data_IF_841912334106
#
_entry.id   IF_841912334106
#
_cell.length_a   1.000
_cell.length_b   1.000
_cell.length_c   1.000
_cell.angle_alpha   90.00
_cell.angle_beta   90.00
_cell.angle_gamma   90.00
#
_symmetry.space_group_name_H-M   'P 1'
#
loop_
_entity.id
_entity.type
_entity.pdbx_description
1 polymer ?
#
# COMPACT_ATOMS: atom_id res chain seq x y z
N UNK A 1 -13.67 40.25 8.54
CA UNK A 1 -13.37 39.58 7.62
C UNK A 1 -12.64 38.44 8.10
N UNK A 2 -12.97 37.13 7.71
CA UNK A 2 -12.76 35.76 8.55
C UNK A 2 -11.85 35.09 6.93
N UNK A 3 -10.91 34.75 7.22
CA UNK A 3 -9.89 34.02 6.06
C UNK A 3 -10.16 32.76 6.20
N UNK A 4 -11.08 32.15 5.64
CA UNK A 4 -11.95 30.64 4.97
C UNK A 4 -10.24 29.95 4.80
N UNK A 5 -9.70 29.28 5.56
CA UNK A 5 -8.65 28.38 5.00
C UNK A 5 -8.97 27.00 4.39
N UNK A 6 -8.43 26.61 3.57
CA UNK A 6 -8.89 25.81 2.30
C UNK A 6 -9.31 23.96 3.21
N UNK A 7 -10.52 23.54 3.94
CA UNK A 7 -10.70 22.69 4.15
C UNK A 7 -11.53 21.44 3.30
N UNK A 8 -10.30 21.13 2.59
CA UNK A 8 -10.53 20.37 1.48
C UNK A 8 -9.94 18.54 1.99
N UNK A 9 -9.69 19.21 3.20
CA UNK A 9 -9.12 17.36 4.47
C UNK A 9 -10.23 16.72 4.77
N UNK A 10 -11.29 17.80 5.40
CA UNK A 10 -12.73 16.96 5.79
C UNK A 10 -13.67 16.41 4.90
N UNK A 11 -13.58 16.56 3.60
CA UNK A 11 -14.31 16.49 2.45
C UNK A 11 -14.04 15.12 1.76
N UNK A 12 -13.09 14.35 2.06
CA UNK A 12 -12.61 13.24 1.21
C UNK A 12 -13.98 11.95 2.21
N UNK A 13 -14.93 11.34 0.77
CA UNK A 13 -15.64 10.58 0.99
C UNK A 13 -15.21 9.21 1.66
N UNK A 14 -15.66 8.70 2.46
CA UNK A 14 -15.46 7.09 3.20
C UNK A 14 -15.53 6.27 1.91
N UNK A 15 -14.05 5.67 1.99
CA UNK A 15 -13.84 4.57 1.50
C UNK A 15 -13.64 5.01 -0.33
N UNK A 16 -12.41 4.99 -0.56
CA UNK A 16 -11.65 4.86 -2.19
C UNK A 16 -11.12 5.62 -2.50
N UNK A 17 -11.04 6.93 -1.79
CA UNK A 17 -10.89 8.44 -1.83
C UNK A 17 -9.42 8.58 -2.02
N UNK A 18 -8.44 7.95 -1.08
CA UNK A 18 -6.93 7.65 -1.58
C UNK A 18 -6.78 7.25 -2.68
N UNK A 19 -7.15 5.99 -3.45
CA UNK A 19 -6.72 5.47 -4.58
C UNK A 19 -7.06 6.11 -5.80
N UNK A 20 -8.42 6.57 -5.69
CA UNK A 20 -8.85 7.54 -6.44
C UNK A 20 -8.47 9.14 -6.60
N UNK A 21 -7.67 9.64 -5.53
CA UNK A 21 -6.53 10.67 -5.41
C UNK A 21 -5.66 10.31 -6.10
N UNK A 22 -4.87 9.21 -5.58
CA UNK A 22 -3.35 8.15 -6.05
C UNK A 22 -3.59 8.50 -8.46
N UNK A 23 -4.91 7.43 -8.42
CA UNK A 23 -5.14 7.13 -9.75
C UNK A 23 -5.04 9.23 -10.69
N UNK A 24 -6.03 9.84 -10.37
CA UNK A 24 -6.31 11.16 -10.79
C UNK A 24 -4.63 12.32 -10.31
N UNK A 25 -3.71 11.57 -9.73
CA UNK A 25 -2.64 12.39 -9.54
C UNK A 25 -1.33 12.12 -10.52
N UNK A 26 -0.12 12.63 -10.58
CA UNK A 26 0.74 12.30 -11.28
C UNK A 26 1.69 11.44 -10.58
N UNK A 27 0.97 11.19 -9.16
CA UNK A 27 2.07 10.47 -8.12
C UNK A 27 2.68 9.24 -8.95
N UNK A 28 1.72 8.39 -9.64
CA UNK A 28 1.84 7.38 -10.27
C UNK A 28 2.73 7.29 -11.86
N UNK A 29 2.69 8.58 -12.44
CA UNK A 29 3.35 8.60 -13.31
C UNK A 29 4.68 7.81 -13.25
N UNK A 30 5.60 7.45 -14.03
CA UNK A 30 6.74 6.48 -14.27
C UNK A 30 7.50 7.60 -14.82
N UNK A 31 9.13 7.40 -14.20
CA UNK A 31 9.97 8.99 -14.39
C UNK A 31 9.84 9.96 -12.77
N UNK A 32 8.63 9.79 -12.37
CA UNK A 32 8.75 10.62 -11.19
C UNK A 32 9.51 9.92 -10.05
N UNK A 33 9.98 10.87 -9.46
CA UNK A 33 11.64 10.48 -8.39
C UNK A 33 10.19 11.10 -7.38
N UNK A 34 10.45 10.61 -6.07
CA UNK A 34 9.72 10.97 -4.56
C UNK A 34 10.98 10.82 -3.89
N UNK A 35 10.95 11.75 -2.31
CA UNK A 35 11.90 11.72 -1.44
C UNK A 35 11.91 12.65 -0.58
N UNK A 36 12.50 12.75 0.13
CA UNK A 36 12.87 13.16 1.66
C UNK A 36 13.87 14.16 1.33
N UNK A 37 13.53 15.10 2.28
CA UNK A 37 14.15 16.37 2.43
C UNK A 37 14.18 17.07 3.47
N UNK A 38 15.57 17.87 4.48
CA UNK A 38 15.56 18.54 5.56
C UNK A 38 14.08 19.35 5.18
N UNK A 39 13.67 19.65 6.13
CA UNK A 39 11.85 20.81 6.36
C UNK A 39 12.74 21.93 6.05
N UNK A 40 13.93 22.76 5.97
CA UNK A 40 14.34 23.64 6.58
C UNK A 40 14.17 24.07 4.62
N UNK A 41 14.73 23.49 3.66
CA UNK A 41 15.11 23.54 2.60
C UNK A 41 14.06 23.11 1.73
N UNK A 42 12.70 23.49 1.63
CA UNK A 42 11.36 23.52 1.10
C UNK A 42 11.03 24.53 -0.39
N UNK A 43 11.99 24.69 -1.43
CA UNK A 43 11.88 25.38 -2.48
C UNK A 43 11.51 24.25 -3.41
N UNK A 44 10.38 24.86 -3.88
CA UNK A 44 9.80 24.48 -5.51
C UNK A 44 10.25 25.06 -6.35
N UNK A 45 10.49 24.09 -7.26
CA UNK A 45 11.50 24.88 -8.45
C UNK A 45 11.34 23.93 -9.85
N UNK A 46 10.87 25.13 -11.25
CA UNK A 46 10.32 24.29 -11.86
C UNK A 46 10.95 24.89 -13.23
N UNK A 47 11.33 24.14 -14.18
CA UNK A 47 12.56 25.28 -15.29
C UNK A 47 11.93 23.88 -16.48
N UNK A 48 12.45 24.86 -17.33
CA UNK A 48 12.77 23.72 -18.83
C UNK A 48 12.86 22.25 -18.84
N UNK A 49 14.09 21.78 -17.82
CA UNK A 49 14.11 20.34 -17.73
C UNK A 49 13.33 19.67 -16.38
N UNK A 50 12.46 20.20 -15.85
CA UNK A 50 11.13 19.60 -15.09
C UNK A 50 11.13 20.01 -14.06
N UNK A 51 9.99 19.75 -12.94
CA UNK A 51 9.98 20.38 -11.75
C UNK A 51 10.18 19.98 -10.50
N UNK A 52 9.97 20.51 -9.49
CA UNK A 52 10.57 19.47 -7.89
C UNK A 52 9.37 20.63 -6.89
N UNK A 53 8.58 19.68 -6.64
CA UNK A 53 7.50 20.05 -5.60
C UNK A 53 7.91 19.67 -4.27
N UNK A 54 8.46 20.27 -3.54
CA UNK A 54 8.30 20.07 -2.05
C UNK A 54 6.29 20.05 -1.56
N UNK A 55 6.61 18.54 -1.11
CA UNK A 55 4.99 18.67 0.07
C UNK A 55 5.27 19.19 1.14
N UNK A 56 4.07 19.90 1.63
CA UNK A 56 3.83 20.57 3.28
C UNK A 56 3.45 19.47 4.04
N UNK A 57 4.27 18.35 3.82
CA UNK A 57 3.79 17.15 4.88
C UNK A 57 4.90 17.59 5.71
N UNK A 58 5.02 17.63 7.20
CA UNK A 58 5.56 17.02 8.23
C UNK A 58 5.38 15.99 8.49
N UNK A 59 6.44 15.40 8.37
CA UNK A 59 6.84 13.81 8.85
C UNK A 59 7.55 13.48 10.14
N UNK A 60 7.13 13.01 10.74
CA UNK A 60 8.21 12.85 12.29
C UNK A 60 8.90 11.54 12.39
N UNK A 61 10.28 12.12 12.68
CA UNK A 61 11.31 10.60 12.47
C UNK A 61 10.49 9.16 13.08
N UNK A 62 10.37 9.10 13.76
CA UNK A 62 9.28 7.96 14.47
C UNK A 62 8.99 6.98 13.69
N UNK A 63 7.94 7.72 12.32
CA UNK A 63 7.03 6.80 12.02
C UNK A 63 8.12 6.40 10.80
N UNK A 64 9.21 6.56 10.79
CA UNK A 64 10.10 5.93 9.16
C UNK A 64 11.04 5.50 9.39
N UNK A 65 11.77 5.94 10.66
CA UNK A 65 13.53 5.67 10.57
C UNK A 65 14.13 4.60 12.09
N UNK A 66 13.77 3.10 11.83
CA UNK A 66 14.56 2.70 12.82
C UNK A 66 16.25 2.48 12.84
N UNK A 67 16.61 3.62 11.98
CA UNK A 67 18.05 3.44 11.88
C UNK A 67 19.07 4.59 12.19
N UNK A 68 18.38 5.57 12.69
CA UNK A 68 18.91 7.49 12.77
C UNK A 68 18.92 7.60 14.46
N UNK A 69 19.68 7.37 15.66
CA UNK A 69 19.39 7.24 16.69
C UNK A 69 19.34 8.81 17.45
N UNK A 70 17.66 8.62 17.97
CA UNK A 70 17.68 10.25 19.20
C UNK A 70 17.76 11.46 19.22
N UNK A 71 16.69 11.78 17.70
CA UNK A 71 16.87 13.05 17.24
C UNK A 71 15.59 13.39 16.51
N UNK A 72 14.66 14.16 16.96
CA UNK A 72 13.02 14.11 16.15
C UNK A 72 13.68 15.23 15.40
N UNK A 73 13.87 14.85 14.10
CA UNK A 73 13.89 16.17 12.86
C UNK A 73 12.69 16.02 12.32
N UNK A 74 12.66 17.54 11.85
CA UNK A 74 11.08 17.89 10.67
C UNK A 74 11.92 17.56 9.65
N UNK A 75 11.31 16.34 9.16
CA UNK A 75 11.51 16.32 7.29
C UNK A 75 10.42 16.56 6.56
N UNK A 76 10.30 16.59 5.21
CA UNK A 76 9.47 17.28 4.31
C UNK A 76 9.49 16.27 2.89
N UNK A 77 7.94 15.89 2.81
CA UNK A 77 8.74 14.95 1.64
C UNK A 77 8.36 15.76 -0.19
N UNK A 78 9.15 15.52 -1.26
CA UNK A 78 9.04 15.78 -2.43
C UNK A 78 9.00 15.03 -3.09
N UNK A 79 8.43 15.75 -4.49
CA UNK A 79 8.32 15.11 -5.93
C UNK A 79 9.03 15.42 -6.66
N UNK A 80 9.79 14.77 -8.01
CA UNK A 80 10.65 15.46 -8.96
C UNK A 80 10.04 15.02 -10.12
N UNK A 81 9.76 15.36 -11.64
CA UNK A 81 9.22 15.29 -12.90
C UNK A 81 10.62 15.76 -13.44
N UNK A 82 11.37 15.18 -14.47
CA UNK A 82 12.35 15.78 -15.39
C UNK A 82 14.15 15.98 -14.81
N UNK A 83 14.69 16.27 -15.53
CA UNK A 83 15.71 16.15 -15.28
C UNK A 83 16.39 17.56 -14.67
N UNK A 84 15.53 18.20 -13.17
CA UNK A 84 15.80 18.81 -12.69
C UNK A 84 16.78 18.97 -11.51
N UNK A 85 17.84 19.88 -11.76
CA UNK A 85 18.91 19.49 -9.87
C UNK A 85 18.59 18.83 -8.94
N UNK A 86 18.61 18.03 -8.31
CA UNK A 86 18.52 17.21 -6.93
C UNK A 86 18.65 18.45 -6.17
N UNK A 87 17.41 18.42 -4.68
CA UNK A 87 17.52 19.38 -3.81
C UNK A 87 18.49 19.28 -2.98
N UNK A 88 18.87 20.54 -2.43
CA UNK A 88 19.68 20.18 -1.12
C UNK A 88 19.13 19.50 -0.10
N UNK A 89 19.61 18.84 0.75
CA UNK A 89 19.23 18.37 1.67
C UNK A 89 18.76 17.01 1.79
N UNK A 90 18.75 16.37 0.23
CA UNK A 90 18.40 15.10 0.47
C UNK A 90 18.64 14.27 1.81
N UNK A 91 17.39 13.46 1.90
CA UNK A 91 17.81 12.43 3.21
C UNK A 91 17.06 11.24 2.29
N UNK A 92 16.33 10.89 1.51
CA UNK A 92 16.06 9.83 0.68
C UNK A 92 15.58 9.99 -0.84
N UNK A 93 15.95 9.27 -1.50
CA UNK A 93 15.05 9.29 -2.87
C UNK A 93 14.93 8.06 -3.58
N UNK A 94 13.77 7.53 -3.93
CA UNK A 94 13.06 6.19 -4.28
C UNK A 94 12.18 7.00 -5.67
N UNK A 95 12.98 6.37 -6.82
CA UNK A 95 12.27 6.48 -8.09
C UNK A 95 11.18 5.82 -8.15
N UNK A 96 9.65 6.06 -8.80
CA UNK A 96 8.45 5.45 -9.13
C UNK A 96 8.82 4.23 -10.03
N UNK A 97 9.41 3.00 -9.69
CA UNK A 97 9.75 1.94 -10.56
C UNK A 97 8.82 1.91 -11.87
N UNK A 98 9.09 1.64 -12.85
CA UNK A 98 8.41 1.34 -14.08
C UNK A 98 8.09 -0.08 -13.42
N UNK A 99 6.55 -0.02 -13.20
CA UNK A 99 5.97 -0.99 -12.56
C UNK A 99 4.31 -1.31 -13.08
N UNK A 100 3.57 -2.27 -12.74
CA UNK A 100 1.94 -2.58 -13.10
C UNK A 100 1.29 -1.65 -12.54
N UNK A 101 1.83 -0.49 -11.91
CA UNK A 101 0.69 0.88 -11.45
C UNK A 101 0.60 2.12 -11.93
N UNK A 102 0.39 1.89 -13.75
CA UNK A 102 0.67 2.89 -14.30
C UNK A 102 -1.02 3.33 -14.06
N UNK A 103 -0.80 4.99 -14.25
CA UNK A 103 -2.20 5.65 -14.38
C UNK A 103 -3.34 5.39 -14.65
N UNK A 104 -3.49 4.47 -15.57
CA UNK A 104 -4.42 3.61 -16.36
C UNK A 104 -5.29 2.80 -16.04
N UNK A 105 -4.19 1.97 -15.06
CA UNK A 105 -4.69 0.39 -14.65
C UNK A 105 -5.04 1.08 -13.42
N UNK A 106 -4.81 1.69 -12.46
CA UNK A 106 -5.11 2.45 -10.92
C UNK A 106 -6.35 3.53 -11.17
N UNK A 107 -6.80 3.73 -12.47
CA UNK A 107 -8.26 4.18 -12.77
C UNK A 107 -8.85 3.08 -12.77
N UNK A 108 -8.87 1.90 -13.93
CA UNK A 108 -9.79 0.88 -14.18
C UNK A 108 -9.40 0.04 -12.94
N UNK A 109 -8.54 0.13 -11.95
CA UNK A 109 -9.11 -0.20 -11.06
C UNK A 109 -10.41 0.27 -9.76
N UNK A 110 -9.78 1.74 -9.77
CA UNK A 110 -10.88 2.44 -8.75
C UNK A 110 -12.51 2.18 -9.75
N UNK A 111 -12.30 3.04 -11.02
CA UNK A 111 -13.60 2.90 -11.94
C UNK A 111 -14.82 1.05 -11.46
N UNK A 112 -14.03 -0.09 -11.48
CA UNK A 112 -14.40 -1.04 -11.48
C UNK A 112 -14.58 -1.83 -9.67
N UNK A 113 -13.97 -1.12 -8.51
CA UNK A 113 -14.33 -0.94 -7.17
C UNK A 113 -15.52 -0.20 -7.14
N UNK A 114 -15.81 0.79 -8.00
CA UNK A 114 -17.25 1.83 -8.11
C UNK A 114 -18.21 0.58 -8.38
N UNK A 115 -18.26 0.11 -9.24
CA UNK A 115 -19.00 -1.03 -10.08
C UNK A 115 -19.50 -2.00 -9.28
N UNK A 116 -18.49 -2.54 -9.17
CA UNK A 116 -18.38 -3.96 -7.83
C UNK A 116 -19.13 -3.95 -6.53
N UNK A 117 -18.86 -2.83 -6.07
CA UNK A 117 -19.21 -2.54 -4.57
C UNK A 117 -18.17 -3.54 -3.89
N UNK A 118 -18.61 -3.31 -2.41
CA UNK A 118 -17.58 -3.78 -1.73
C UNK A 118 -18.08 -5.71 -1.42
N UNK A 119 -17.05 -6.18 -2.44
CA UNK A 119 -16.97 -7.95 -2.09
C UNK A 119 -17.22 -8.47 -1.04
N UNK A 120 -18.48 -8.99 -0.94
CA UNK A 120 -18.46 -9.94 0.63
C UNK A 120 -16.84 -11.07 0.84
N UNK A 121 -16.97 -11.68 1.76
CA UNK A 121 -15.78 -12.48 1.91
C UNK A 121 -15.82 -13.67 1.71
N UNK A 122 -15.47 -14.39 1.26
CA UNK A 122 -15.63 -15.69 0.65
C UNK A 122 -15.50 -16.91 1.47
N UNK A 123 -15.79 -17.98 2.62
CA UNK A 123 -14.77 -18.74 3.15
C UNK A 123 -14.78 -20.21 2.22
N UNK A 124 -15.38 -20.05 0.87
CA UNK A 124 -14.99 -21.01 -0.02
C UNK A 124 -13.77 -21.22 -0.44
N UNK A 125 -13.72 -20.00 -1.12
CA UNK A 125 -12.08 -19.49 -1.93
C UNK A 125 -10.83 -19.34 -1.19
N UNK A 126 -10.82 -19.01 0.48
CA UNK A 126 -10.37 -19.05 1.56
C UNK A 126 -9.89 -20.47 1.49
N UNK A 127 -10.69 -21.72 1.83
CA UNK A 127 -10.59 -22.83 1.85
C UNK A 127 -9.61 -23.33 1.07
N UNK A 128 -10.10 -23.33 -0.36
CA UNK A 128 -9.04 -23.62 -1.57
C UNK A 128 -7.68 -22.94 -1.59
N UNK A 129 -7.42 -21.89 -1.48
CA UNK A 129 -6.18 -21.24 -0.89
C UNK A 129 -5.45 -22.03 0.29
N UNK A 130 -6.04 -22.09 1.19
CA UNK A 130 -5.58 -23.18 2.36
C UNK A 130 -5.07 -24.25 2.06
N UNK A 131 -5.73 -25.25 1.37
CA UNK A 131 -5.16 -26.66 0.50
C UNK A 131 -4.12 -26.41 -0.04
N UNK A 132 -3.84 -25.06 -0.99
CA UNK A 132 -3.65 -25.43 -2.24
C UNK A 132 -2.33 -25.05 -1.84
N UNK A 133 -1.82 -24.07 -0.73
CA UNK A 133 -0.96 -23.40 0.09
C UNK A 133 0.00 -24.26 1.02
N UNK A 134 -0.54 -24.96 1.96
CA UNK A 134 -0.60 -25.81 3.46
C UNK A 134 -0.57 -24.89 4.17
N UNK A 135 -1.02 -23.54 3.94
CA UNK A 135 -1.29 -22.28 5.31
C UNK A 135 -2.50 -22.94 6.11
N UNK A 136 -2.46 -22.82 7.59
CA UNK A 136 -3.67 -22.80 8.03
C UNK A 136 -4.73 -21.95 7.68
N UNK A 137 -5.87 -22.08 8.21
CA UNK A 137 -6.88 -21.42 7.84
C UNK A 137 -7.10 -20.12 8.27
N UNK A 138 -6.48 -19.48 9.12
CA UNK A 138 -6.32 -18.34 10.12
C UNK A 138 -5.18 -17.57 8.85
N UNK A 139 -4.35 -18.33 9.07
CA UNK A 139 -3.37 -17.58 7.50
C UNK A 139 -3.43 -17.58 5.91
N UNK A 140 -4.38 -17.81 5.74
CA UNK A 140 -5.19 -18.16 4.46
C UNK A 140 -6.28 -17.25 4.44
N UNK A 141 -6.66 -16.99 5.46
CA UNK A 141 -7.85 -15.96 5.52
C UNK A 141 -6.91 -14.27 5.24
N UNK A 142 -6.39 -14.35 6.64
CA UNK A 142 -5.00 -12.68 6.25
C UNK A 142 -4.89 -12.62 5.10
N UNK A 143 -4.19 -13.55 3.74
CA UNK A 143 -3.77 -13.43 2.88
C UNK A 143 -4.87 -12.85 1.70
N UNK A 144 -5.59 -14.01 1.93
CA UNK A 144 -6.92 -12.94 0.76
C UNK A 144 -7.66 -11.72 1.52
N UNK A 145 -7.57 -11.17 2.50
CA UNK A 145 -7.83 -10.62 3.04
C UNK A 145 -6.81 -9.69 2.98
N UNK A 146 -6.30 -8.95 2.27
CA UNK A 146 -4.72 -8.02 2.34
C UNK A 146 -3.70 -7.87 3.36
N UNK A 147 -3.76 -8.89 4.19
CA UNK A 147 -2.86 -8.77 5.67
C UNK A 147 -2.98 -7.58 5.93
N UNK A 148 -4.84 -7.29 6.70
CA UNK A 148 -5.09 -6.03 7.38
C UNK A 148 -4.31 -5.97 9.17
N UNK A 149 -3.46 -5.18 9.26
CA UNK A 149 -2.53 -4.44 10.28
C UNK A 149 -1.83 -5.31 11.05
N UNK A 150 -1.19 -6.49 9.57
CA UNK A 150 -0.10 -6.90 9.84
C UNK A 150 0.72 -6.38 10.77
N UNK A 151 1.62 -5.37 10.60
CA UNK A 151 2.58 -5.19 11.21
C UNK A 151 2.37 -4.38 12.72
N UNK A 152 0.99 -4.49 12.92
CA UNK A 152 0.58 -4.08 14.74
C UNK A 152 1.48 -5.00 15.09
N UNK A 153 2.20 -4.88 16.83
CA UNK A 153 2.51 -5.72 17.54
C UNK A 153 1.59 -6.14 18.14
N UNK A 154 0.28 -5.48 18.55
CA UNK A 154 -0.76 -5.73 19.47
C UNK A 154 -1.61 -7.52 19.67
N UNK A 155 -1.74 -8.32 20.62
CA UNK A 155 -2.47 -9.06 20.70
C UNK A 155 -3.98 -9.14 20.35
N UNK A 156 -5.07 -8.12 19.94
CA UNK A 156 -5.95 -7.81 19.36
C UNK A 156 -5.46 -6.84 18.06
N UNK A 157 -4.63 -6.94 17.21
CA UNK A 157 -4.38 -5.99 16.44
C UNK A 157 -5.21 -6.43 15.24
N UNK A 158 -6.08 -7.00 15.22
CA UNK A 158 -7.45 -6.88 13.93
C UNK A 158 -8.62 -5.89 15.41
N UNK A 159 -9.69 -5.02 14.84
CA UNK A 159 -11.03 -5.00 15.79
C UNK A 159 -11.54 -5.89 15.95
N UNK A 160 -12.48 -5.90 16.45
CA UNK A 160 -13.44 -7.25 16.78
C UNK A 160 -14.46 -7.35 15.55
N UNK A 161 -15.01 -5.65 14.97
CA UNK A 161 -15.94 -6.12 13.92
C UNK A 161 -14.85 -7.06 12.69
N UNK A 162 -13.75 -6.45 12.22
CA UNK A 162 -13.27 -7.23 11.41
C UNK A 162 -12.80 -8.47 11.49
N UNK A 163 -12.74 -8.96 12.78
CA UNK A 163 -12.12 -10.11 13.20
C UNK A 163 -13.87 -11.58 12.65
N UNK A 164 -14.72 -10.31 13.24
CA UNK A 164 -16.29 -11.09 12.65
C UNK A 164 -16.53 -11.53 11.71
N UNK A 165 -16.13 -10.55 10.56
CA UNK A 165 -16.72 -10.47 9.21
C UNK A 165 -15.47 -11.98 8.93
N UNK A 166 -14.30 -12.04 8.98
CA UNK A 166 -13.21 -12.75 8.84
C UNK A 166 -13.27 -14.00 9.23
N UNK A 167 -13.93 -14.43 10.60
CA UNK A 167 -14.23 -15.56 10.82
C UNK A 167 -13.27 -16.36 11.64
N UNK A 168 -12.48 -15.28 12.22
CA UNK A 168 -10.80 -15.60 12.79
C UNK A 168 -10.93 -15.29 14.56
N UNK A 169 -10.81 -16.36 15.39
CA UNK A 169 -10.65 -15.89 17.39
C UNK A 169 -9.79 -15.07 16.89
N UNK A 170 -8.76 -14.37 18.18
CA UNK A 170 -7.70 -13.43 18.49
C UNK A 170 -6.59 -14.47 18.45
N UNK A 171 -6.73 -15.61 18.99
CA UNK A 171 -5.54 -16.26 19.14
C UNK A 171 -5.01 -16.77 17.45
N UNK A 172 -6.12 -17.40 17.32
CA UNK A 172 -6.09 -17.50 15.43
C UNK A 172 -5.44 -16.59 14.50
N UNK A 173 -6.17 -15.29 14.50
CA UNK A 173 -5.28 -14.33 14.00
C UNK A 173 -3.98 -13.84 14.59
N UNK A 174 -3.78 -14.11 15.70
CA UNK A 174 -2.60 -13.91 16.27
C UNK A 174 -1.10 -14.78 15.35
N UNK A 175 -1.61 -15.82 15.54
CA UNK A 175 -0.69 -17.26 15.01
C UNK A 175 -0.85 -16.99 13.72
N UNK A 176 -1.83 -16.78 12.90
CA UNK A 176 -1.60 -16.36 11.83
C UNK A 176 -0.29 -14.88 11.39
N UNK A 177 -1.23 -14.28 11.76
CA UNK A 177 -0.19 -12.77 12.09
C UNK A 177 1.62 -13.57 11.83
N UNK A 178 2.08 -14.21 12.81
CA UNK A 178 3.08 -14.42 13.32
C UNK A 178 3.96 -15.23 12.41
N UNK A 179 2.97 -16.38 11.50
CA UNK A 179 3.50 -16.97 10.75
C UNK A 179 3.82 -16.17 9.22
N UNK A 180 3.05 -15.67 9.12
CA UNK A 180 3.07 -14.42 8.21
C UNK A 180 4.00 -13.90 7.84
N UNK A 181 4.52 -12.95 9.09
CA UNK A 181 5.47 -12.21 9.47
C UNK A 181 6.82 -12.55 9.56
N UNK A 182 7.22 -14.54 8.99
CA UNK A 182 8.01 -14.69 9.04
C UNK A 182 8.55 -14.67 7.65
N UNK A 183 7.72 -14.32 6.47
CA UNK A 183 8.22 -13.07 5.46
C UNK A 183 8.24 -11.84 5.20
N UNK A 184 9.51 -11.59 4.57
CA UNK A 184 9.77 -9.94 4.85
C UNK A 184 8.93 -9.36 4.36
N UNK A 185 8.93 -7.51 4.50
CA UNK A 185 7.98 -7.37 3.96
C UNK A 185 7.77 -7.55 2.41
N UNK A 186 8.76 -7.26 1.77
CA UNK A 186 9.11 -7.51 0.16
C UNK A 186 8.82 -8.82 -0.50
N UNK A 187 8.93 -9.69 0.08
CA UNK A 187 8.99 -10.93 -0.21
C UNK A 187 6.78 -11.08 -0.18
N UNK A 188 6.31 -10.57 0.76
CA UNK A 188 4.76 -10.21 0.86
C UNK A 188 4.66 -8.98 0.03
N UNK A 189 4.77 -8.46 -0.72
CA UNK A 189 4.63 -7.34 -1.67
C UNK A 189 4.62 -8.02 -3.02
N UNK A 190 5.55 -8.92 -3.36
CA UNK A 190 6.07 -9.69 -4.21
C UNK A 190 5.12 -10.89 -4.66
N UNK A 191 4.40 -11.53 -3.33
CA UNK A 191 3.56 -12.15 -3.76
C UNK A 191 2.18 -11.92 -4.28
N UNK A 192 1.64 -10.43 -3.53
CA UNK A 192 0.87 -10.05 -4.42
C UNK A 192 0.91 -9.38 -5.67
N UNK A 193 2.21 -8.55 -6.05
CA UNK A 193 2.03 -8.38 -7.06
C UNK A 193 2.11 -9.74 -8.52
N UNK A 194 2.62 -11.02 -8.05
CA UNK A 194 2.54 -11.81 -8.77
C UNK A 194 1.32 -12.49 -8.45
N UNK A 195 0.67 -12.47 -7.89
CA UNK A 195 -1.24 -12.56 -7.93
C UNK A 195 -1.99 -11.53 -8.67
N UNK A 196 -1.38 -10.26 -8.75
CA UNK A 196 -2.28 -9.39 -9.44
C UNK A 196 -2.79 -9.85 -10.86
N UNK A 197 -3.71 -9.77 -11.41
CA UNK A 197 -4.68 -10.04 -12.70
C UNK A 197 -4.34 -9.00 -13.73
N UNK A 198 -3.83 -9.33 -14.95
CA UNK A 198 -3.59 -8.09 -16.25
C UNK A 198 -4.79 -7.11 -15.98
N UNK A 199 -6.08 -8.01 -15.55
CA UNK A 199 -7.44 -7.41 -15.50
C UNK A 199 -7.87 -7.03 -14.23
N UNK A 200 -7.79 -5.59 -14.25
CA UNK A 200 -8.56 -5.28 -12.52
C UNK A 200 -9.84 -6.24 -12.71
N UNK A 201 -10.88 -5.90 -13.47
CA UNK A 201 -11.86 -6.56 -12.97
C UNK A 201 -12.13 -8.30 -11.96
N UNK A 202 -10.74 -9.03 -12.57
CA UNK A 202 -10.59 -10.24 -11.83
C UNK A 202 -9.49 -9.96 -10.76
N UNK A 203 -9.87 -8.59 -10.28
CA UNK A 203 -9.08 -8.88 -8.63
C UNK A 203 -10.68 -8.73 -7.36
N UNK A 204 -11.77 -8.47 -7.69
CA UNK A 204 -13.11 -8.78 -7.32
C UNK A 204 -13.88 -10.27 -6.99
N UNK A 205 -13.20 -11.22 -8.27
CA UNK A 205 -13.44 -12.17 -8.07
C UNK A 205 -12.47 -13.63 -6.76
N UNK A 206 -13.18 -13.89 -5.65
CA UNK A 206 -12.82 -14.10 -4.78
C UNK A 206 -11.96 -15.76 -5.08
N UNK A 207 -12.48 -16.61 -5.98
CA UNK A 207 -11.86 -17.64 -6.69
C UNK A 207 -10.82 -17.67 -7.27
N UNK A 208 -10.64 -16.65 -8.57
CA UNK A 208 -9.61 -16.22 -9.36
C UNK A 208 -8.48 -15.36 -8.40
N UNK A 209 -8.70 -14.81 -7.37
CA UNK A 209 -7.68 -14.33 -6.49
C UNK A 209 -7.05 -15.37 -5.72
N UNK A 210 -8.00 -16.15 -5.05
CA UNK A 210 -7.64 -17.67 -4.08
C UNK A 210 -6.07 -18.27 -5.35
N UNK A 211 -6.98 -18.65 -6.39
CA UNK A 211 -6.26 -19.60 -7.53
C UNK A 211 -4.40 -18.89 -7.60
N UNK A 212 -4.79 -17.64 -7.90
CA UNK A 212 -3.27 -16.73 -8.00
C UNK A 212 -2.71 -16.56 -6.99
N UNK A 213 -3.23 -16.33 -5.77
CA UNK A 213 -2.67 -16.55 -4.93
C UNK A 213 -1.86 -17.42 -4.36
N UNK A 214 -2.91 -18.45 -4.38
CA UNK A 214 -2.12 -20.15 -4.35
C UNK A 214 -0.69 -20.73 -5.11
N UNK A 215 -0.90 -20.09 -6.76
CA UNK A 215 -0.07 -20.00 -7.72
C UNK A 215 1.19 -19.28 -7.00
N UNK A 216 1.38 -17.73 -6.43
CA UNK A 216 2.21 -16.72 -6.78
C UNK A 216 2.83 -17.57 -5.20
N UNK A 217 2.21 -18.33 -4.39
CA UNK A 217 2.88 -18.88 -3.13
C UNK A 217 3.33 -19.77 -3.63
N UNK A 218 3.22 -20.98 -4.41
CA UNK A 218 4.38 -21.72 -4.63
C UNK A 218 5.34 -21.93 -5.33
N UNK A 219 5.19 -20.41 -6.32
CA UNK A 219 6.57 -20.22 -7.33
C UNK A 219 7.33 -19.76 -6.03
N UNK A 220 6.90 -18.60 -5.29
CA UNK A 220 7.29 -17.95 -4.16
C UNK A 220 8.14 -19.11 -3.29
N UNK A 221 7.96 -20.20 -2.77
CA UNK A 221 8.25 -21.44 -1.91
C UNK A 221 9.70 -22.09 -2.95
N UNK A 222 9.15 -22.32 -4.20
CA UNK A 222 9.96 -23.14 -5.23
C UNK A 222 11.38 -22.14 -5.34
N UNK A 223 11.69 -20.91 -5.18
CA UNK A 223 12.78 -20.52 -5.28
C UNK A 223 13.71 -20.66 -4.11
N UNK A 224 15.02 -20.70 -4.61
CA UNK A 224 16.08 -21.66 -3.50
C UNK A 224 16.68 -20.67 -3.14
#
# INVERSE_FOLDING_TARGET
>A
MSTGGPDCWRRCPRRGGCARFWALTPLAEPGLRRGLLDSEQRAALSDENGALMPLSITMLHTEWGRAHAGATWDIAAFLQRGAVPRPAGVLDIQEVPEGRATPERLHRIVDELERVGPVPFDPAATARLAEATGLDRAAAVLLMAGLPHIKDDGHNFLPPGTRKALGVKVAEAKAARDTLRRLPEAARLELYDAALPDDPAGLWDPTVMAERLARAWKEAAARP
#
